data_IF_244605080029
#
_entry.id   IF_244605080029
#
_cell.length_a   1.000
_cell.length_b   1.000
_cell.length_c   1.000
_cell.angle_alpha   90.00
_cell.angle_beta   90.00
_cell.angle_gamma   90.00
#
_symmetry.space_group_name_H-M   'P 1'
#
loop_
_entity.id
_entity.type
_entity.pdbx_description
1 polymer ?
#
# COMPACT_ATOMS: atom_id res chain seq x y z
N UNK A 1 3.32 17.32 -0.68
CA UNK A 1 4.73 17.49 -1.24
C UNK A 1 5.84 16.38 -0.20
N UNK A 2 5.61 17.21 0.74
CA UNK A 2 6.98 17.08 2.28
C UNK A 2 6.76 15.56 2.13
N UNK A 3 6.09 14.84 1.90
CA UNK A 3 5.68 13.25 2.29
C UNK A 3 6.33 12.64 1.17
N UNK A 4 6.43 13.12 -0.13
CA UNK A 4 6.84 12.72 -1.59
C UNK A 4 8.53 12.92 -1.23
N UNK A 5 8.85 13.98 -0.94
CA UNK A 5 10.59 14.22 -0.72
C UNK A 5 11.12 13.69 0.65
N UNK A 6 10.52 13.57 1.88
CA UNK A 6 10.41 12.40 2.35
C UNK A 6 10.86 11.08 1.90
N UNK A 7 10.22 10.47 1.39
CA UNK A 7 10.44 9.22 0.58
C UNK A 7 11.24 9.00 0.03
N UNK A 8 11.99 10.11 -0.72
CA UNK A 8 12.74 9.88 -2.17
C UNK A 8 14.13 10.64 -2.02
N UNK A 9 14.15 11.67 -0.70
CA UNK A 9 15.75 11.83 -0.26
C UNK A 9 16.65 11.25 1.33
N UNK A 10 15.16 10.88 2.18
CA UNK A 10 15.78 10.71 3.11
C UNK A 10 15.88 9.15 3.51
N UNK A 11 14.38 8.08 2.71
CA UNK A 11 14.54 7.11 2.72
C UNK A 11 15.15 6.07 1.74
N UNK A 12 15.34 7.02 0.27
CA UNK A 12 15.89 6.47 -0.70
C UNK A 12 14.91 5.15 -1.51
N UNK A 13 13.72 6.00 -1.28
CA UNK A 13 12.08 5.35 -1.98
C UNK A 13 11.90 4.95 -3.05
N UNK A 14 11.87 5.19 -3.89
CA UNK A 14 11.56 5.51 -5.41
C UNK A 14 9.95 5.46 -5.67
N UNK A 15 9.58 7.27 -5.59
CA UNK A 15 8.04 7.58 -5.49
C UNK A 15 7.60 8.18 -7.34
N UNK A 16 6.29 8.01 -7.46
CA UNK A 16 6.05 8.36 -8.21
C UNK A 16 5.03 9.68 -7.94
N UNK A 17 3.92 10.58 -8.61
CA UNK A 17 2.69 11.14 -8.43
C UNK A 17 1.73 9.89 -9.15
N UNK A 18 0.36 9.68 -8.30
CA UNK A 18 -0.40 8.58 -8.41
C UNK A 18 -1.58 9.38 -9.27
N UNK A 19 -2.23 8.77 -9.99
CA UNK A 19 -3.90 9.44 -10.69
C UNK A 19 -4.22 10.27 -10.32
N UNK A 20 -4.77 10.03 -8.66
CA UNK A 20 -5.53 10.87 -7.81
C UNK A 20 -7.49 10.36 -8.41
N UNK A 21 -8.05 11.23 -7.46
CA UNK A 21 -9.36 10.99 -7.40
C UNK A 21 -9.83 12.28 -8.50
N UNK A 22 -11.26 11.79 -8.71
CA UNK A 22 -11.95 13.69 -9.54
C UNK A 22 -12.10 14.32 -8.28
N UNK A 23 -11.28 15.83 -9.22
CA UNK A 23 -12.16 16.95 -8.41
C UNK A 23 -13.49 16.66 -8.32
N UNK A 24 -14.06 17.12 -6.62
CA UNK A 24 -15.51 17.14 -6.38
C UNK A 24 -16.28 17.99 -7.51
N UNK A 25 -16.03 18.17 -8.22
CA UNK A 25 -16.78 20.19 -9.19
C UNK A 25 -16.25 20.08 -10.85
N UNK A 26 -15.84 19.17 -11.30
CA UNK A 26 -15.89 18.78 -12.94
C UNK A 26 -17.22 18.29 -13.29
N UNK A 27 -17.68 19.87 -14.10
CA UNK A 27 -18.60 19.06 -14.78
C UNK A 27 -19.38 18.30 -15.80
N UNK A 28 -19.36 17.07 -15.64
CA UNK A 28 -20.11 16.15 -16.88
C UNK A 28 -21.38 16.59 -16.83
N UNK A 29 -21.25 16.67 -18.17
CA UNK A 29 -22.82 16.99 -18.78
C UNK A 29 -23.97 15.26 -18.83
N UNK A 30 -24.46 15.39 -17.99
CA UNK A 30 -25.55 14.37 -17.65
C UNK A 30 -26.32 13.82 -16.21
N UNK A 31 -27.10 15.16 -16.37
CA UNK A 31 -28.24 14.51 -14.71
C UNK A 31 -28.85 13.40 -14.91
N UNK A 32 -29.11 11.91 -14.15
CA UNK A 32 -30.02 11.74 -13.81
C UNK A 32 -30.45 12.00 -12.47
N UNK A 33 -32.02 12.14 -12.13
CA UNK A 33 -32.26 12.67 -10.93
C UNK A 33 -32.98 11.69 -10.10
N UNK A 34 -31.99 11.67 -9.05
CA UNK A 34 -32.63 10.40 -7.82
C UNK A 34 -31.33 10.03 -6.99
N UNK A 35 -30.43 10.27 -6.09
CA UNK A 35 -29.54 9.47 -5.54
C UNK A 35 -29.40 10.51 -4.13
N UNK A 36 -29.60 9.61 -3.04
CA UNK A 36 -29.62 9.84 -1.89
C UNK A 36 -28.32 10.55 -1.31
N UNK A 37 -28.00 11.86 -0.57
CA UNK A 37 -26.84 12.25 0.07
C UNK A 37 -26.21 11.71 0.93
N UNK A 38 -25.48 10.68 0.38
CA UNK A 38 -24.39 9.59 1.45
C UNK A 38 -23.44 8.88 -0.01
N UNK A 39 -22.27 8.92 0.37
CA UNK A 39 -21.20 8.64 -0.35
C UNK A 39 -21.39 8.66 -1.71
N UNK A 40 -20.96 9.25 -2.67
CA UNK A 40 -20.67 9.20 -3.51
C UNK A 40 -19.22 9.15 -3.80
N UNK A 41 -18.59 7.76 -3.95
CA UNK A 41 -17.34 7.01 -4.55
C UNK A 41 -16.57 7.93 -5.14
N UNK A 42 -15.39 8.66 -5.00
CA UNK A 42 -15.22 9.98 -5.95
C UNK A 42 -14.50 9.14 -7.05
N UNK A 43 -14.95 9.38 -8.23
CA UNK A 43 -14.36 8.30 -9.35
C UNK A 43 -12.81 8.84 -9.78
N UNK A 44 -12.29 7.69 -9.85
CA UNK A 44 -10.66 7.97 -10.48
C UNK A 44 -10.66 9.08 -11.89
N UNK A 45 -9.37 9.62 -11.62
CA UNK A 45 -9.01 10.90 -12.70
C UNK A 45 -8.45 10.43 -13.83
N UNK A 46 -8.78 9.00 -14.19
CA UNK A 46 -8.08 8.20 -15.28
C UNK A 46 -9.22 8.05 -16.29
N UNK A 47 -8.53 8.16 -17.38
CA UNK A 47 -9.84 7.73 -18.92
C UNK A 47 -10.47 6.73 -18.53
N UNK A 48 -10.24 5.59 -18.23
CA UNK A 48 -11.46 4.63 -17.79
C UNK A 48 -12.21 4.55 -16.62
N UNK A 49 -13.67 4.29 -17.39
CA UNK A 49 -14.87 4.38 -16.71
C UNK A 49 -14.82 3.24 -15.24
N UNK A 50 -14.41 2.17 -15.39
CA UNK A 50 -14.12 0.88 -15.12
C UNK A 50 -13.48 0.63 -14.25
N UNK A 51 -12.50 1.51 -13.49
CA UNK A 51 -11.18 1.79 -12.76
C UNK A 51 -11.45 1.00 -11.56
N UNK A 52 -10.94 -0.12 -11.32
CA UNK A 52 -11.50 -0.84 -10.54
C UNK A 52 -10.27 -0.45 -9.23
N UNK A 53 -9.13 0.11 -9.33
CA UNK A 53 -8.24 0.90 -8.14
C UNK A 53 -8.47 2.56 -7.89
N UNK A 54 -9.50 3.06 -7.78
CA UNK A 54 -9.51 4.72 -8.29
C UNK A 54 -8.89 5.23 -7.21
N UNK A 55 -7.73 6.49 -8.06
CA UNK A 55 -6.51 7.08 -7.29
C UNK A 55 -5.63 6.16 -6.72
N UNK A 56 -5.58 5.06 -6.85
CA UNK A 56 -4.74 4.66 -6.03
C UNK A 56 -3.48 3.70 -7.06
N UNK A 57 -3.69 3.98 -8.11
CA UNK A 57 -2.79 3.77 -9.34
C UNK A 57 -1.86 4.64 -10.02
N UNK A 58 -0.49 4.47 -10.55
CA UNK A 58 -0.02 5.37 -10.96
C UNK A 58 -0.37 6.05 -12.70
N UNK A 59 -0.38 7.08 -13.38
CA UNK A 59 -0.63 7.62 -14.27
C UNK A 59 0.73 7.79 -15.06
N UNK A 60 0.66 7.22 -16.55
CA UNK A 60 1.72 7.59 -17.56
C UNK A 60 2.83 8.99 -16.93
N UNK A 61 4.35 8.85 -16.73
CA UNK A 61 4.80 7.50 -16.75
C UNK A 61 4.39 6.57 -15.62
N UNK A 62 4.32 5.36 -16.20
CA UNK A 62 4.45 3.97 -15.01
C UNK A 62 5.57 4.12 -14.60
N UNK A 63 5.39 2.90 -13.67
CA UNK A 63 6.31 2.42 -12.77
C UNK A 63 7.86 2.79 -12.64
N UNK A 64 8.47 2.61 -14.12
CA UNK A 64 9.25 2.77 -14.32
C UNK A 64 10.17 4.27 -14.69
N UNK A 65 9.31 5.15 -14.21
CA UNK A 65 9.69 6.72 -14.08
C UNK A 65 9.55 6.93 -12.45
N UNK A 66 9.35 5.76 -11.59
CA UNK A 66 9.54 5.57 -10.38
C UNK A 66 11.06 6.56 -9.44
N UNK A 67 11.21 7.35 -8.43
CA UNK A 67 12.59 8.52 -8.54
C UNK A 67 12.69 8.31 -7.18
N UNK A 68 13.91 8.50 -6.70
CA UNK A 68 14.45 9.37 -6.01
C UNK A 68 15.09 10.84 -6.10
N UNK A 69 15.37 11.38 -6.93
CA UNK A 69 15.45 12.76 -7.70
C UNK A 69 14.37 13.47 -7.24
N UNK A 70 15.11 14.34 -6.12
CA UNK A 70 14.95 15.59 -5.41
C UNK A 70 14.11 16.44 -6.74
N UNK A 71 15.22 16.96 -7.53
CA UNK A 71 14.66 17.81 -8.72
C UNK A 71 12.95 17.07 -9.22
N UNK A 72 13.05 15.77 -9.62
CA UNK A 72 12.00 15.42 -10.19
C UNK A 72 11.09 15.35 -9.55
N UNK A 73 11.29 14.93 -8.02
CA UNK A 73 10.24 14.94 -7.17
C UNK A 73 9.30 16.40 -6.91
N UNK A 74 10.09 17.36 -6.79
CA UNK A 74 9.71 18.79 -6.49
C UNK A 74 8.78 19.03 -7.81
N UNK A 75 9.45 18.75 -8.76
CA UNK A 75 8.72 19.34 -10.34
C UNK A 75 7.13 18.37 -10.57
N UNK A 76 7.29 16.81 -9.97
CA UNK A 76 6.12 16.45 -10.01
C UNK A 76 4.86 17.17 -9.31
N UNK A 77 5.35 16.99 -7.84
CA UNK A 77 4.62 17.71 -7.24
C UNK A 77 4.15 19.18 -6.74
N UNK A 78 5.11 20.11 -7.45
CA UNK A 78 4.58 21.20 -8.01
C UNK A 78 3.90 21.64 -9.22
N UNK A 79 3.48 20.58 -9.61
CA UNK A 79 2.66 20.40 -10.96
C UNK A 79 1.51 19.97 -11.08
N UNK A 80 1.62 19.20 -9.70
CA UNK A 80 -0.03 18.59 -9.39
C UNK A 80 0.13 18.08 -7.59
N UNK A 81 0.21 18.99 -7.18
CA UNK A 81 0.27 19.35 -5.50
C UNK A 81 -0.69 18.29 -5.00
N UNK A 82 -2.16 17.78 -5.32
CA UNK A 82 -2.64 16.74 -4.89
C UNK A 82 -2.42 15.48 -5.65
N UNK A 83 -1.56 14.95 -5.76
CA UNK A 83 -1.19 14.06 -6.79
C UNK A 83 -1.33 12.46 -5.66
N UNK A 84 -1.11 11.92 -5.50
CA UNK A 84 -1.30 10.38 -4.28
C UNK A 84 0.36 9.89 -4.66
N UNK A 85 0.92 9.77 -3.42
CA UNK A 85 2.28 9.99 -2.93
C UNK A 85 2.15 7.82 -3.66
N UNK A 86 3.23 7.20 -4.45
CA UNK A 86 2.91 6.04 -4.96
C UNK A 86 4.67 5.78 -4.57
N UNK A 87 4.82 4.49 -3.99
CA UNK A 87 6.25 3.60 -3.79
C UNK A 87 5.90 2.88 -4.88
N UNK A 88 6.88 2.41 -5.56
CA UNK A 88 7.41 1.65 -6.39
C UNK A 88 7.80 0.49 -5.68
N UNK A 89 7.25 -0.68 -5.73
CA UNK A 89 8.07 -1.62 -4.97
C UNK A 89 9.34 -2.49 -5.51
N UNK A 90 10.08 -3.35 -4.72
CA UNK A 90 10.84 -3.98 -5.07
C UNK A 90 12.21 -3.70 -5.65
N UNK A 91 13.19 -4.16 -6.17
CA UNK A 91 14.60 -3.71 -6.08
C UNK A 91 15.55 -3.23 -4.63
N UNK A 92 15.61 -2.04 -5.26
CA UNK A 92 16.07 -1.63 -3.54
C UNK A 92 15.61 -0.90 -2.53
N UNK A 93 14.01 -0.96 -3.18
CA UNK A 93 12.56 -0.06 -2.38
C UNK A 93 12.17 -1.26 -1.98
N UNK A 94 11.20 -0.72 -0.58
CA UNK A 94 10.65 -1.94 0.35
C UNK A 94 10.02 -2.84 -0.27
N UNK A 95 9.47 -4.13 -0.02
CA UNK A 95 8.32 -4.77 -0.66
C UNK A 95 7.36 -4.56 0.24
N UNK A 96 5.95 -5.45 0.32
CA UNK A 96 4.75 -5.37 1.64
C UNK A 96 4.75 -6.69 1.23
N UNK A 97 3.96 -6.84 2.23
CA UNK A 97 2.78 -8.13 2.56
C UNK A 97 1.13 -7.47 3.24
N UNK A 98 0.19 -7.78 2.58
CA UNK A 98 -0.87 -6.76 2.68
C UNK A 98 -1.97 -7.77 3.40
N UNK A 99 -3.08 -7.45 3.89
CA UNK A 99 -4.16 -8.26 4.22
C UNK A 99 -5.60 -7.71 4.75
N UNK A 100 -6.84 -7.79 4.40
CA UNK A 100 -7.70 -7.18 4.69
C UNK A 100 -7.87 -6.67 6.02
N UNK A 101 -8.27 -5.18 6.31
CA UNK A 101 -8.14 -4.08 7.46
C UNK A 101 -8.67 -5.29 8.96
N UNK A 102 -9.43 -5.99 8.73
CA UNK A 102 -9.52 -6.50 10.23
C UNK A 102 -8.59 -7.72 10.78
N UNK A 103 -8.49 -8.47 9.78
CA UNK A 103 -7.38 -9.09 9.93
C UNK A 103 -5.91 -9.13 10.23
N UNK A 104 -5.83 -7.42 9.27
CA UNK A 104 -4.40 -6.81 9.59
C UNK A 104 -4.43 -6.29 11.03
N UNK A 105 -5.30 -5.43 11.64
CA UNK A 105 -5.45 -5.23 12.76
C UNK A 105 -5.02 -6.55 14.00
N UNK A 106 -6.03 -7.49 14.01
CA UNK A 106 -5.68 -8.83 14.73
C UNK A 106 -4.26 -8.88 14.86
N UNK A 107 -3.90 -9.75 13.53
CA UNK A 107 -2.27 -9.60 13.49
C UNK A 107 -1.70 -8.82 13.93
N UNK A 108 -1.47 -7.28 14.11
CA UNK A 108 -0.54 -6.69 14.13
C UNK A 108 -0.69 -6.44 15.90
N UNK A 109 -1.66 -6.83 16.34
CA UNK A 109 -1.81 -7.13 17.77
C UNK A 109 -1.27 -8.47 18.75
N UNK A 110 -1.34 -9.11 17.70
CA UNK A 110 -0.41 -10.58 18.06
C UNK A 110 0.96 -10.47 17.88
N UNK A 111 1.11 -9.73 16.87
CA UNK A 111 3.10 -9.59 16.49
C UNK A 111 3.50 -8.40 17.76
N UNK A 112 3.01 -7.76 18.25
CA UNK A 112 2.89 -6.83 19.12
C UNK A 112 3.10 -7.54 20.66
N UNK A 113 1.81 -8.17 21.00
CA UNK A 113 2.15 -9.17 22.06
C UNK A 113 3.50 -10.11 22.07
N UNK A 114 4.44 -10.47 21.25
CA UNK A 114 5.24 -11.16 20.71
C UNK A 114 6.46 -10.42 20.44
N UNK A 115 6.77 -8.95 21.04
CA UNK A 115 7.78 -8.34 20.92
C UNK A 115 8.60 -7.90 19.60
N UNK A 116 7.58 -8.43 18.42
CA UNK A 116 8.34 -8.84 16.90
C UNK A 116 8.36 -6.96 16.53
N UNK A 117 9.67 -7.18 16.40
CA UNK A 117 9.61 -5.63 15.73
C UNK A 117 9.21 -5.57 14.50
N UNK A 118 8.46 -4.45 13.96
CA UNK A 118 7.93 -4.20 13.19
C UNK A 118 7.96 -2.74 12.13
N UNK A 119 8.13 -3.09 11.04
CA UNK A 119 8.24 -2.21 9.93
C UNK A 119 7.24 -1.26 9.96
N UNK A 120 7.41 -0.01 8.79
CA UNK A 120 6.02 0.83 9.14
C UNK A 120 5.06 -0.34 8.12
N UNK A 121 3.68 0.59 8.80
CA UNK A 121 2.20 0.04 8.27
C UNK A 121 1.54 1.10 7.50
N UNK A 122 1.54 0.97 6.68
CA UNK A 122 0.01 1.75 5.40
C UNK A 122 -1.04 0.88 5.96
N UNK A 123 -2.72 1.92 6.15
CA UNK A 123 -3.21 1.42 6.10
C UNK A 123 -4.68 2.26 4.99
N UNK A 124 -5.39 1.38 4.77
CA UNK A 124 -6.38 2.26 4.08
C UNK A 124 -7.20 1.37 4.94
N UNK A 125 -8.80 2.24 4.88
CA UNK A 125 -10.04 0.99 5.55
C UNK A 125 -10.29 -0.15 5.19
N UNK A 126 -9.82 -0.48 4.02
CA UNK A 126 -10.04 -1.87 3.57
C UNK A 126 -8.92 -3.01 3.82
N UNK A 127 -7.68 -2.38 3.86
CA UNK A 127 -6.16 -3.32 3.48
C UNK A 127 -5.26 -2.78 4.25
N UNK A 128 -4.69 -3.47 4.69
CA UNK A 128 -3.18 -2.88 5.30
C UNK A 128 -1.84 -3.81 4.53
N UNK A 129 -1.19 -2.85 4.42
CA UNK A 129 0.14 -3.29 4.04
C UNK A 129 1.34 -3.43 5.10
N UNK A 130 2.35 -3.99 5.91
CA UNK A 130 3.18 -4.10 6.40
C UNK A 130 4.12 -4.11 5.60
N UNK A 131 5.43 -2.86 5.47
CA UNK A 131 6.53 -2.79 4.59
C UNK A 131 7.52 -3.98 5.30
N UNK A 132 8.11 -4.60 4.16
CA UNK A 132 9.06 -5.52 4.36
C UNK A 132 10.13 -5.15 3.61
N UNK A 133 11.40 -5.70 3.92
CA UNK A 133 12.77 -5.79 2.96
C UNK A 133 12.51 -6.52 1.90
N UNK A 134 13.34 -5.65 0.66
CA UNK A 134 13.37 -6.04 -0.51
C UNK A 134 13.60 -7.82 -0.59
N UNK A 135 12.09 -8.54 -1.37
CA UNK A 135 12.77 -9.83 -1.77
C UNK A 135 12.09 -10.29 -3.32
N UNK A 136 13.11 -11.48 -4.04
CA UNK A 136 12.90 -11.50 -4.73
C UNK A 136 11.67 -12.59 -5.42
N UNK A 137 11.15 -13.03 -6.81
CA UNK A 137 10.22 -13.77 -6.75
C UNK A 137 10.57 -15.12 -6.35
N UNK A 138 11.66 -15.18 -6.43
CA UNK A 138 12.54 -16.61 -6.02
C UNK A 138 12.48 -16.96 -5.36
N UNK A 139 12.95 -15.82 -3.86
CA UNK A 139 12.82 -16.05 -2.17
C UNK A 139 11.39 -16.64 -1.62
N UNK A 140 10.47 -15.61 -2.67
CA UNK A 140 8.67 -15.86 -1.81
C UNK A 140 8.29 -17.17 -2.69
N UNK A 141 9.03 -18.04 -3.95
CA UNK A 141 8.50 -19.03 -4.00
C UNK A 141 8.86 -19.98 -3.01
N UNK A 142 10.21 -19.85 -2.69
CA UNK A 142 10.59 -21.27 -2.17
C UNK A 142 10.22 -21.14 -0.47
N UNK A 143 9.84 -19.29 -0.28
CA UNK A 143 8.66 -19.48 1.33
C UNK A 143 7.64 -20.09 1.30
N UNK A 144 6.61 -19.89 0.22
CA UNK A 144 5.86 -20.19 0.09
C UNK A 144 5.78 -21.74 -0.14
N UNK A 145 6.69 -22.12 -0.85
CA UNK A 145 6.79 -24.21 -0.78
C UNK A 145 6.75 -24.82 0.24
N UNK A 146 7.57 -24.31 1.09
CA UNK A 146 7.76 -24.74 2.37
C UNK A 146 6.17 -24.48 3.66
N UNK A 147 5.45 -23.58 2.84
CA UNK A 147 4.40 -23.81 3.92
C UNK A 147 3.37 -24.18 3.54
N UNK A 148 3.00 -25.37 4.63
CA UNK A 148 1.68 -26.15 4.40
C UNK A 148 -0.12 -25.57 4.31
N UNK A 149 0.06 -24.33 4.70
CA UNK A 149 -0.85 -23.08 4.26
C UNK A 149 -0.81 -21.97 4.43
N UNK A 150 -0.87 -20.55 3.52
CA UNK A 150 -0.88 -19.49 3.31
C UNK A 150 -2.23 -18.66 3.10
N UNK A 151 -2.89 -17.95 4.73
CA UNK A 151 -4.17 -17.68 3.92
C UNK A 151 -4.51 -16.68 2.79
N UNK A 152 -5.13 -17.17 1.51
CA UNK A 152 -5.58 -16.25 0.65
C UNK A 152 -5.80 -15.20 0.41
N UNK A 153 -5.92 -14.25 1.73
CA UNK A 153 -6.21 -12.90 1.50
C UNK A 153 -5.45 -12.12 2.06
N UNK A 154 -3.81 -12.90 1.80
CA UNK A 154 -2.87 -12.32 1.98
C UNK A 154 -2.27 -11.75 0.28
N UNK A 155 -1.79 -10.47 0.42
CA UNK A 155 -1.02 -10.35 -1.01
C UNK A 155 0.36 -9.65 -0.95
N UNK A 156 1.38 -9.62 -1.92
CA UNK A 156 2.75 -9.66 -1.94
C UNK A 156 2.56 -8.71 -2.96
N UNK A 157 3.49 -8.11 -2.37
CA UNK A 157 3.76 -6.40 -3.21
C UNK A 157 5.17 -6.86 -3.49
N UNK A 158 5.99 -7.47 -4.31
CA UNK A 158 7.20 -7.63 -4.60
C UNK A 158 7.94 -6.42 -6.07
N UNK A 159 8.68 -7.11 -6.35
CA UNK A 159 9.13 -6.22 -7.68
C UNK A 159 8.17 -5.79 -8.50
N UNK A 160 7.85 -4.77 -9.70
CA UNK A 160 7.06 -4.41 -10.52
C UNK A 160 5.76 -3.98 -9.69
N UNK A 161 5.49 -4.19 -8.33
CA UNK A 161 4.41 -3.83 -7.80
C UNK A 161 4.69 -2.12 -7.30
N UNK A 162 3.46 -1.66 -6.92
CA UNK A 162 3.26 -0.87 -6.24
C UNK A 162 2.39 -0.10 -4.72
N UNK A 163 2.59 0.82 -3.65
CA UNK A 163 1.52 0.90 -2.58
C UNK A 163 1.75 2.44 -2.43
N UNK A 164 0.20 2.60 -2.48
CA UNK A 164 0.07 4.22 -2.19
C UNK A 164 0.33 4.92 -1.00
N UNK A 165 1.41 5.06 -0.49
CA UNK A 165 1.62 5.99 0.63
C UNK A 165 1.18 7.08 1.07
N UNK A 166 1.03 7.11 2.42
CA UNK A 166 0.34 8.67 3.22
C UNK A 166 0.97 9.84 2.98
N UNK A 167 0.41 10.96 2.90
CA UNK A 167 -1.04 11.45 3.24
C UNK A 167 -2.25 11.03 2.08
N UNK A 168 -1.92 10.25 1.11
CA UNK A 168 -2.83 10.00 0.04
C UNK A 168 -4.14 9.58 0.15
N UNK A 169 -5.22 10.12 -0.98
CA UNK A 169 -6.53 9.66 -0.66
C UNK A 169 -6.74 8.79 -2.14
N UNK A 170 -7.95 7.45 -1.62
CA UNK A 170 -8.32 7.17 -2.81
C UNK A 170 -9.47 6.51 -2.48
N UNK A 171 -10.06 6.13 -3.98
CA UNK A 171 -11.42 5.82 -3.79
C UNK A 171 -11.82 4.51 -2.56
N UNK A 172 -10.86 3.59 -1.90
CA UNK A 172 -11.46 3.41 -0.58
C UNK A 172 -11.07 3.96 0.83
N UNK A 173 -10.80 5.48 0.51
CA UNK A 173 -10.53 6.21 1.51
C UNK A 173 -9.40 6.81 1.82
N UNK A 174 -8.98 7.26 3.01
CA UNK A 174 -7.77 8.22 3.15
C UNK A 174 -6.52 7.05 3.80
N UNK A 175 -5.25 7.01 3.24
CA UNK A 175 -3.87 6.00 3.38
C UNK A 175 -3.63 6.98 4.57
N UNK A 176 -2.86 6.35 5.50
CA UNK A 176 -2.56 6.52 7.14
C UNK A 176 -1.70 5.63 7.24
N UNK A 177 -0.53 6.31 8.10
CA UNK A 177 0.05 5.27 9.07
C UNK A 177 -0.48 4.93 9.92
N UNK A 178 -0.54 3.37 9.63
CA UNK A 178 -1.32 2.58 11.43
C UNK A 178 0.62 2.00 11.99
N UNK A 179 1.55 2.74 11.49
CA UNK A 179 2.70 2.52 12.27
C UNK A 179 3.16 3.63 11.08
N UNK A 180 3.79 4.48 11.77
CA UNK A 180 4.90 5.18 10.90
C UNK A 180 6.28 5.32 10.62
N UNK A 181 6.92 5.42 10.18
CA UNK A 181 8.36 5.26 10.34
C UNK A 181 8.76 6.10 11.47
N UNK A 182 9.92 5.67 12.12
CA UNK A 182 10.42 6.28 13.37
C UNK A 182 10.57 7.82 12.86
N UNK A 183 10.73 8.67 13.73
CA UNK A 183 11.05 9.86 13.20
C UNK A 183 12.20 9.96 13.33
N UNK A 184 13.61 10.96 11.74
CA UNK A 184 14.39 11.05 12.28
C UNK A 184 15.65 10.09 11.63
N UNK A 185 14.84 8.88 11.31
CA UNK A 185 15.73 7.71 10.79
C UNK A 185 15.93 8.23 9.62
N UNK A 186 17.37 7.90 8.90
CA UNK A 186 17.71 8.37 7.14
C UNK A 186 16.81 7.02 6.91
N UNK A 187 16.72 5.81 7.37
CA UNK A 187 16.20 4.46 6.62
C UNK A 187 15.03 4.02 7.66
N UNK A 188 13.53 3.94 7.34
CA UNK A 188 13.22 2.64 8.26
C UNK A 188 13.78 1.43 8.28
N UNK A 189 13.32 1.32 9.03
CA UNK A 189 14.02 -0.47 9.43
C UNK A 189 12.58 -1.28 8.75
N UNK A 190 13.04 -2.46 8.19
CA UNK A 190 12.22 -3.40 7.25
C UNK A 190 12.83 -4.77 7.82
N UNK A 191 11.33 -5.77 8.32
CA UNK A 191 11.22 -7.07 8.85
C UNK A 191 11.65 -7.48 7.19
N UNK A 192 12.44 -8.78 7.41
CA UNK A 192 12.12 -9.49 6.53
C UNK A 192 11.20 -9.96 5.97
N UNK A 193 10.64 -10.73 4.91
CA UNK A 193 9.26 -11.43 4.50
C UNK A 193 8.80 -12.49 4.80
N UNK A 194 9.63 -13.47 5.16
CA UNK A 194 9.77 -14.57 5.78
C UNK A 194 8.75 -14.57 7.33
N UNK A 195 10.27 -13.22 8.17
CA UNK A 195 9.73 -13.10 9.44
C UNK A 195 8.44 -12.86 9.56
N UNK A 196 7.63 -11.90 8.91
CA UNK A 196 6.61 -11.41 8.38
C UNK A 196 5.20 -12.72 8.59
N UNK A 197 5.53 -13.17 7.05
CA UNK A 197 4.79 -14.12 6.71
C UNK A 197 4.41 -15.29 7.82
N UNK A 198 5.29 -15.89 8.65
CA UNK A 198 5.39 -16.87 9.76
C UNK A 198 4.70 -16.34 10.44
N UNK A 199 4.82 -14.78 11.18
CA UNK A 199 3.95 -14.62 12.24
C UNK A 199 2.28 -14.18 11.83
N UNK A 200 2.60 -13.72 10.58
CA UNK A 200 0.41 -13.61 9.86
C UNK A 200 0.50 -14.89 9.84
N UNK A 201 0.42 -16.45 9.22
CA UNK A 201 0.22 -17.25 9.16
C UNK A 201 -0.03 -17.82 10.78
N UNK A 202 1.06 -17.95 11.79
CA UNK A 202 0.92 -18.49 13.21
C UNK A 202 -0.22 -17.44 13.62
N UNK A 203 -0.92 -16.11 13.77
CA UNK A 203 -1.87 -15.14 13.82
C UNK A 203 -3.36 -15.20 13.79
N UNK A 204 -2.83 -15.66 12.02
CA UNK A 204 -4.07 -16.64 11.77
C UNK A 204 -4.69 -17.72 11.85
N UNK A 205 -3.91 -18.79 12.46
CA UNK A 205 -4.10 -20.04 13.05
C UNK A 205 -4.47 -19.99 14.47
N UNK A 206 -4.10 -19.08 15.14
CA UNK A 206 -4.10 -18.88 16.71
C UNK A 206 -5.31 -17.89 16.98
N UNK A 207 -6.13 -17.62 15.78
CA UNK A 207 -7.53 -17.07 15.95
C UNK A 207 -8.68 -17.84 16.06
N UNK A 208 -9.73 -17.85 17.02
CA UNK A 208 -10.52 -18.80 17.22
C UNK A 208 -11.33 -19.08 15.72
N UNK A 209 -11.47 -20.16 15.35
CA UNK A 209 -11.92 -20.59 13.95
C UNK A 209 -13.15 -19.16 13.16
N UNK A 210 -13.21 -19.01 12.14
CA UNK A 210 -14.16 -18.04 11.54
C UNK A 210 -13.90 -17.91 10.35
N UNK A 211 -13.87 -18.82 9.42
CA UNK A 211 -13.71 -18.57 8.04
C UNK A 211 -12.50 -20.37 7.50
N UNK A 212 -13.58 -21.52 7.38
CA UNK A 212 -13.00 -22.07 5.90
C UNK A 212 -11.58 -22.53 5.71
N UNK A 213 -11.02 -23.68 6.66
CA UNK A 213 -9.82 -24.36 6.00
C UNK A 213 -10.40 -25.15 4.60
N UNK A 214 -9.87 -24.64 3.30
CA UNK A 214 -9.80 -25.19 2.47
C UNK A 214 -8.88 -26.65 2.45
N UNK A 215 -8.85 -27.58 2.73
CA UNK A 215 -7.78 -29.03 2.29
C UNK A 215 -8.10 -29.46 0.93
N UNK A 216 -7.05 -29.38 0.33
CA UNK A 216 -7.00 -29.67 -0.98
C UNK A 216 -6.57 -31.40 -1.33
#
# INVERSE_FOLDING_TARGET
MDAALLCATEWDWPVLPGVGLEAAGGTSRGEAPGGRRGDRERGCACPDPECVVPGAHPFDPGLLAASTDERLVRWWWGNRPDAPVLLATGGRAPCAVSLPAVAAARALSVLDRREMRLGPVVATPTRWSLLVAPYTLEQLGELLYVKDCVPSSLRFHGEGGYLVLPPSDTGTGQVRWERAPLAGSASPWLPDVEAVVDALVEASTSAPDGGSRLRY
#
